data_IF_848329451329
#
_entry.id   IF_848329451329
#
_cell.length_a   1.000
_cell.length_b   1.000
_cell.length_c   1.000
_cell.angle_alpha   90.00
_cell.angle_beta   90.00
_cell.angle_gamma   90.00
#
_symmetry.space_group_name_H-M   'P 1'
#
loop_
_entity.id
_entity.type
_entity.pdbx_description
1 polymer ?
#
# COMPACT_ATOMS: atom_id res chain seq x y z
N UNK A 1 -36.61 19.47 15.51
CA UNK A 1 -34.69 20.50 14.90
C UNK A 1 -34.14 20.18 15.89
N UNK A 2 -33.10 19.29 15.56
CA UNK A 2 -31.89 19.15 14.14
C UNK A 2 -32.10 17.76 14.04
N UNK A 3 -32.30 17.63 12.66
CA UNK A 3 -31.69 15.99 12.10
C UNK A 3 -30.49 16.51 11.50
N UNK A 4 -29.60 15.74 12.28
CA UNK A 4 -28.77 15.33 11.53
C UNK A 4 -28.23 14.11 10.87
N UNK A 5 -27.94 14.18 9.91
CA UNK A 5 -27.83 13.14 8.80
C UNK A 5 -26.43 12.12 8.95
N UNK A 6 -26.20 11.23 9.23
CA UNK A 6 -25.44 10.29 9.46
C UNK A 6 -24.94 9.74 8.12
N UNK A 7 -23.98 10.14 7.71
CA UNK A 7 -23.96 9.87 6.21
C UNK A 7 -22.78 8.22 6.62
N UNK A 8 -23.22 7.57 6.01
CA UNK A 8 -22.49 6.22 6.17
C UNK A 8 -22.06 5.55 4.72
N UNK A 9 -20.58 6.14 4.54
CA UNK A 9 -19.99 5.81 3.51
C UNK A 9 -18.25 6.00 4.14
N UNK A 10 -17.77 5.51 5.18
CA UNK A 10 -16.43 4.94 5.28
C UNK A 10 -16.77 3.83 3.98
N UNK A 11 -15.49 4.14 3.34
CA UNK A 11 -15.06 3.07 2.55
C UNK A 11 -14.23 2.38 2.87
N UNK A 12 -13.99 1.31 3.89
CA UNK A 12 -13.31 0.40 4.53
C UNK A 12 -12.16 0.14 3.43
N UNK A 13 -10.76 0.03 4.00
CA UNK A 13 -10.34 -0.58 2.95
C UNK A 13 -10.30 -1.84 3.26
N UNK A 14 -10.82 -2.50 2.02
CA UNK A 14 -11.25 -3.66 1.99
C UNK A 14 -10.05 -4.69 2.95
N UNK A 15 -10.63 -5.37 4.17
CA UNK A 15 -10.22 -6.43 4.77
C UNK A 15 -10.86 -7.29 3.45
N UNK A 16 -9.35 -8.23 3.41
CA UNK A 16 -9.54 -9.44 2.97
C UNK A 16 -11.06 -10.32 2.99
N UNK A 17 -11.41 -10.13 2.00
CA UNK A 17 -13.35 -11.07 1.27
C UNK A 17 -13.36 -11.26 0.30
N UNK A 18 -12.46 -11.88 -0.56
CA UNK A 18 -13.28 -13.00 -1.86
C UNK A 18 -12.87 -14.70 -1.02
N UNK A 19 -14.07 -15.00 -1.41
CA UNK A 19 -14.31 -16.57 -1.33
C UNK A 19 -14.39 -16.73 -1.98
N UNK A 20 -12.84 -17.28 -2.39
CA UNK A 20 -12.50 -18.49 -2.91
C UNK A 20 -11.53 -19.11 -2.14
N UNK A 21 -11.42 -21.10 -2.69
CA UNK A 21 -10.83 -21.82 -2.06
C UNK A 21 -9.10 -21.42 -2.54
N UNK A 22 -8.32 -20.58 -2.28
CA UNK A 22 -7.44 -20.39 -2.52
C UNK A 22 -6.10 -21.60 -2.85
N UNK A 23 -5.97 -22.21 -3.84
CA UNK A 23 -5.28 -23.68 -3.78
C UNK A 23 -3.75 -22.95 -2.98
N UNK A 24 -3.23 -24.37 -2.35
CA UNK A 24 -2.62 -24.31 -1.45
C UNK A 24 -0.85 -23.57 -2.26
N UNK A 25 -1.08 -23.46 -3.52
CA UNK A 25 0.00 -23.10 -4.50
C UNK A 25 -0.35 -21.31 -4.19
N UNK A 26 -1.32 -21.13 -4.72
CA UNK A 26 -1.60 -19.55 -4.21
C UNK A 26 -1.31 -19.07 -3.35
N UNK A 27 -1.65 -19.81 -1.91
CA UNK A 27 -1.38 -18.72 -0.94
C UNK A 27 0.17 -18.98 -0.38
N UNK A 28 0.89 -20.67 -1.25
CA UNK A 28 2.30 -20.03 -0.69
C UNK A 28 3.04 -18.88 -2.21
N UNK A 29 2.34 -18.29 -3.49
CA UNK A 29 2.54 -17.11 -4.44
C UNK A 29 2.46 -16.08 -3.35
N UNK A 30 1.69 -16.19 -2.78
CA UNK A 30 1.27 -14.77 -2.00
C UNK A 30 2.00 -14.48 -0.27
N UNK A 31 2.11 -15.85 -0.01
CA UNK A 31 3.06 -15.72 1.50
C UNK A 31 4.24 -14.56 1.24
N UNK A 32 4.72 -14.51 -0.14
CA UNK A 32 6.06 -13.46 -0.29
C UNK A 32 5.76 -12.41 -1.15
N UNK A 33 4.86 -11.03 -0.61
CA UNK A 33 4.72 -10.40 -1.77
C UNK A 33 5.69 -9.09 -2.14
N UNK A 34 6.87 -9.05 -1.59
CA UNK A 34 8.20 -8.89 -1.86
C UNK A 34 8.69 -9.86 -3.28
N UNK A 35 8.30 -10.90 -2.98
CA UNK A 35 9.40 -11.72 -4.05
C UNK A 35 8.52 -12.30 -4.65
N UNK A 36 7.70 -11.80 -5.14
CA UNK A 36 6.91 -11.77 -6.75
C UNK A 36 6.82 -10.07 -7.42
N UNK A 37 7.31 -10.62 -8.61
CA UNK A 37 6.30 -9.50 -9.75
C UNK A 37 5.59 -8.77 -9.08
N UNK A 38 4.74 -9.34 -8.47
CA UNK A 38 3.28 -8.39 -8.50
C UNK A 38 3.49 -7.57 -7.46
N UNK A 39 4.67 -6.85 -6.65
CA UNK A 39 4.37 -6.08 -6.08
C UNK A 39 4.59 -4.97 -6.84
N UNK A 40 3.15 -3.86 -6.80
CA UNK A 40 3.12 -2.73 -7.54
C UNK A 40 3.08 -1.37 -7.25
N UNK A 41 3.19 -1.04 -6.33
CA UNK A 41 3.89 0.26 -6.04
C UNK A 41 3.99 0.21 -4.39
N UNK A 42 4.84 0.46 -3.58
CA UNK A 42 5.05 0.80 -2.07
C UNK A 42 5.05 1.86 -1.58
N UNK A 43 4.45 2.65 -0.57
CA UNK A 43 4.31 3.75 0.32
C UNK A 43 5.01 3.84 1.40
N UNK A 44 5.77 4.58 2.04
CA UNK A 44 6.70 4.88 3.02
C UNK A 44 6.41 6.09 3.48
N UNK A 45 6.23 6.25 5.37
CA UNK A 45 6.06 7.21 5.85
C UNK A 45 7.39 7.77 6.30
N UNK A 46 7.58 9.03 6.34
CA UNK A 46 8.34 9.81 6.85
C UNK A 46 8.62 9.95 8.16
N UNK A 47 8.03 9.98 9.27
CA UNK A 47 7.48 10.18 10.31
C UNK A 47 7.74 8.82 11.59
N UNK A 48 8.42 7.96 10.94
CA UNK A 48 8.12 6.53 11.60
C UNK A 48 9.58 7.08 12.26
N UNK A 49 9.29 6.37 13.69
CA UNK A 49 10.11 6.20 14.69
C UNK A 49 9.89 5.00 15.47
N UNK A 50 11.36 3.97 15.86
CA UNK A 50 12.64 4.29 15.01
C UNK A 50 12.60 3.47 13.47
N UNK A 51 13.35 4.23 13.02
CA UNK A 51 13.72 4.35 11.51
C UNK A 51 14.41 2.74 11.27
N UNK A 52 14.64 1.70 12.64
CA UNK A 52 15.26 0.74 11.87
C UNK A 52 14.06 -0.46 11.76
N UNK A 53 12.46 0.02 11.73
CA UNK A 53 11.24 -0.94 11.59
C UNK A 53 11.27 -1.20 10.13
N UNK A 54 11.92 -0.16 9.08
CA UNK A 54 11.58 -0.31 7.81
C UNK A 54 12.75 -0.16 6.89
N UNK A 55 14.05 0.21 7.30
CA UNK A 55 14.95 0.93 6.31
C UNK A 55 15.59 -0.12 5.80
N UNK A 56 15.20 -1.22 6.12
CA UNK A 56 15.74 -2.68 5.02
C UNK A 56 15.16 -2.51 3.40
N UNK A 57 13.50 -2.58 3.60
CA UNK A 57 12.66 -2.53 2.66
C UNK A 57 13.02 -1.36 1.41
N UNK A 58 14.00 0.10 1.68
CA UNK A 58 13.84 0.34 0.42
C UNK A 58 15.20 -0.09 -0.37
N UNK A 59 15.83 -0.79 0.45
CA UNK A 59 16.97 -1.45 -0.37
C UNK A 59 16.65 -2.69 -0.68
N UNK A 60 15.70 -3.40 -0.73
CA UNK A 60 15.33 -4.28 -1.18
C UNK A 60 14.58 -4.09 -2.13
N UNK A 61 14.07 -2.75 -2.26
CA UNK A 61 13.09 -2.45 -3.59
C UNK A 61 14.04 -1.63 -4.82
N UNK A 62 15.14 -1.17 -4.26
CA UNK A 62 16.30 -0.90 -5.22
C UNK A 62 16.61 -1.67 -6.08
N UNK A 63 17.00 -3.11 -5.34
CA UNK A 63 17.42 -4.47 -5.63
C UNK A 63 16.58 -5.27 -6.83
N UNK A 64 15.33 -5.15 -6.84
CA UNK A 64 14.08 -5.21 -7.42
C UNK A 64 13.35 -4.63 -8.59
N UNK A 65 14.04 -3.14 -8.45
CA UNK A 65 13.60 -2.44 -9.47
C UNK A 65 11.91 -1.78 -9.00
N UNK A 66 11.59 -1.81 -7.73
CA UNK A 66 10.06 -2.06 -7.66
C UNK A 66 10.00 -0.35 -7.37
N UNK A 67 8.96 0.18 -7.75
CA UNK A 67 8.65 1.92 -7.58
C UNK A 67 8.19 1.92 -6.39
N UNK A 68 8.58 3.15 -5.57
CA UNK A 68 7.99 3.57 -3.89
C UNK A 68 8.06 4.54 -3.79
N UNK A 69 7.52 5.53 -2.80
CA UNK A 69 6.90 6.59 -2.57
C UNK A 69 7.55 7.02 -1.27
N UNK A 70 7.26 8.68 -0.86
CA UNK A 70 7.43 9.06 0.67
C UNK A 70 6.69 10.00 1.02
N UNK A 71 5.80 9.62 2.12
CA UNK A 71 4.35 10.83 2.13
C UNK A 71 4.93 11.19 3.91
N UNK A 72 4.79 12.00 4.15
CA UNK A 72 5.42 12.55 5.41
C UNK A 72 4.68 12.09 6.54
N UNK A 73 3.02 11.87 6.63
CA UNK A 73 2.48 11.08 7.97
C UNK A 73 2.33 10.20 8.04
N UNK A 74 2.28 9.06 8.64
CA UNK A 74 2.16 7.77 9.22
C UNK A 74 1.15 7.70 9.39
N UNK A 75 0.04 8.39 10.16
CA UNK A 75 -1.42 8.89 10.04
C UNK A 75 -2.56 8.81 9.39
N UNK A 76 -2.05 9.49 8.54
CA UNK A 76 -2.36 9.66 6.98
C UNK A 76 -2.87 8.75 6.47
N UNK A 77 -1.63 8.50 6.26
CA UNK A 77 -0.88 6.96 5.43
C UNK A 77 -2.51 6.10 5.96
N UNK A 78 -2.01 5.90 7.20
CA UNK A 78 -2.99 4.53 8.23
C UNK A 78 -4.55 4.94 7.73
N UNK A 79 -5.13 6.55 7.67
CA UNK A 79 -6.14 7.11 7.45
C UNK A 79 -7.10 6.60 5.56
N UNK A 80 -5.87 6.86 5.28
CA UNK A 80 -5.94 6.45 3.75
C UNK A 80 -6.09 4.65 3.73
N UNK A 81 -5.80 4.19 4.07
CA UNK A 81 -5.98 2.65 3.88
C UNK A 81 -7.25 2.34 5.19
N UNK A 82 -7.67 2.86 5.59
CA UNK A 82 -8.98 2.50 6.49
C UNK A 82 -8.35 2.12 7.65
N UNK A 83 -7.41 2.40 8.09
CA UNK A 83 -6.98 1.42 9.64
C UNK A 83 -7.03 3.02 10.65
N UNK A 84 -7.39 2.60 11.78
CA UNK A 84 -7.75 3.58 12.91
C UNK A 84 -5.98 3.51 13.51
N UNK A 85 -5.20 2.77 12.94
CA UNK A 85 -3.71 2.58 13.36
C UNK A 85 -3.07 3.35 12.63
N UNK A 86 -2.00 3.93 13.36
CA UNK A 86 -0.89 4.77 12.08
C UNK A 86 -0.29 3.24 11.55
N UNK A 87 0.51 3.31 10.12
CA UNK A 87 0.69 2.46 9.25
C UNK A 87 1.92 2.82 8.53
N UNK A 88 3.10 2.96 8.59
CA UNK A 88 4.41 3.06 8.26
C UNK A 88 4.74 2.31 6.86
N UNK A 89 4.15 1.44 6.34
CA UNK A 89 4.42 0.89 5.13
C UNK A 89 3.08 0.65 4.08
N UNK A 90 3.17 0.68 3.30
CA UNK A 90 1.59 0.22 2.61
C UNK A 90 2.09 -0.40 0.95
N UNK A 91 1.90 -1.80 0.88
CA UNK A 91 1.84 -2.07 -0.60
C UNK A 91 0.47 -1.97 -1.42
N UNK A 92 0.86 -1.41 -2.48
CA UNK A 92 -0.72 -1.53 -3.04
C UNK A 92 -0.44 -2.89 -3.81
N UNK A 93 -1.33 -3.51 -4.23
CA UNK A 93 -1.47 -4.56 -5.68
C UNK A 93 -2.51 -4.05 -6.52
N UNK A 94 -1.70 -4.30 -7.86
CA UNK A 94 -2.83 -4.09 -8.97
C UNK A 94 -4.16 -5.04 -9.03
N UNK A 95 -5.36 -4.29 -9.27
CA UNK A 95 -6.64 -5.09 -9.14
C UNK A 95 -7.22 -4.18 -10.33
N UNK A 96 -8.08 -4.89 -10.84
CA UNK A 96 -8.64 -4.84 -12.43
C UNK A 96 -10.29 -3.35 -11.60
N UNK A 97 -10.29 -3.22 -10.50
CA UNK A 97 -11.58 -2.40 -10.11
C UNK A 97 -11.38 -0.73 -10.10
N UNK A 98 -9.50 -1.06 -10.09
CA UNK A 98 -8.45 0.61 -10.09
C UNK A 98 -7.45 0.52 -11.22
N UNK A 99 -7.68 0.10 -12.02
CA UNK A 99 -6.59 -0.41 -13.00
C UNK A 99 -6.00 1.07 -13.50
N UNK A 100 -7.09 2.01 -14.22
CA UNK A 100 -6.71 2.93 -14.84
C UNK A 100 -5.95 4.22 -13.51
N UNK A 101 -5.97 4.38 -12.51
CA UNK A 101 -5.65 5.05 -11.35
C UNK A 101 -4.72 4.14 -10.77
N UNK A 102 -4.30 3.24 -11.20
CA UNK A 102 -2.73 2.30 -10.74
C UNK A 102 -1.86 2.91 -11.79
N UNK A 103 -2.28 2.70 -13.05
CA UNK A 103 -0.92 2.78 -14.18
C UNK A 103 -1.08 4.70 -14.01
N UNK A 104 -1.60 5.34 -13.63
CA UNK A 104 -1.21 6.82 -13.28
C UNK A 104 -0.40 7.09 -11.98
N UNK A 105 -0.90 6.28 -11.06
CA UNK A 105 0.06 6.54 -10.21
C UNK A 105 1.07 6.03 -10.39
N UNK A 106 1.84 5.18 -11.11
CA UNK A 106 2.67 4.27 -11.40
C UNK A 106 3.68 5.02 -11.94
N UNK A 107 3.27 5.59 -13.29
CA UNK A 107 3.61 6.70 -13.91
C UNK A 107 4.46 8.21 -13.50
N UNK A 108 3.94 8.66 -12.35
CA UNK A 108 4.03 9.18 -11.28
C UNK A 108 4.66 9.23 -10.43
N UNK A 109 5.15 7.69 -9.86
CA UNK A 109 6.38 7.58 -8.82
C UNK A 109 7.26 6.54 -9.95
N UNK A 110 7.55 6.57 -10.71
CA UNK A 110 8.59 6.36 -11.79
C UNK A 110 9.47 7.68 -12.50
N UNK A 111 8.88 8.41 -12.18
CA UNK A 111 8.89 9.49 -12.63
C UNK A 111 10.08 10.91 -11.29
N UNK A 112 9.39 10.24 -10.16
CA UNK A 112 10.07 10.57 -8.77
C UNK A 112 11.42 10.37 -8.72
N UNK A 113 12.71 10.92 -8.69
CA UNK A 113 14.03 10.68 -8.32
C UNK A 113 14.38 9.47 -7.57
N UNK A 114 14.91 8.28 -7.77
CA UNK A 114 15.00 7.60 -7.21
C UNK A 114 16.43 8.28 -5.94
N UNK A 115 16.04 7.89 -4.58
CA UNK A 115 17.37 8.51 -3.93
C UNK A 115 18.50 8.30 -3.80
N UNK A 116 19.15 8.88 -4.97
CA UNK A 116 21.07 9.11 -5.24
C UNK A 116 21.21 10.09 -4.25
#
# INVERSE_FOLDING_TARGET
>A
MTKIKADPDGVEAPAEACCGERTYHELLANLNPIAQPLASIMVLAGDTLPIEVYCHLPVMCEDRNLPYAYVPSKTDLGAAAGSKRPTCVIMVKPHEEYQEAYDECLEEVRALPAAL
#
